data_IF_564643496610
#
_entry.id   IF_564643496610
#
_cell.length_a   1.000
_cell.length_b   1.000
_cell.length_c   1.000
_cell.angle_alpha   90.00
_cell.angle_beta   90.00
_cell.angle_gamma   90.00
#
_symmetry.space_group_name_H-M   'P 1'
#
loop_
_entity.id
_entity.type
_entity.pdbx_description
1 polymer ?
#
# COMPACT_ATOMS: atom_id res chain seq x y z
N UNK A 1 2.46 -10.15 -1.90
CA UNK A 1 3.33 -11.04 -1.76
C UNK A 1 3.65 -12.54 -2.26
N UNK A 2 2.65 -12.81 -1.74
CA UNK A 2 2.85 -14.53 -2.51
C UNK A 2 2.87 -14.81 -4.06
N UNK A 3 1.47 -13.69 -5.07
CA UNK A 3 1.68 -13.52 -6.38
C UNK A 3 3.06 -13.45 -6.53
N UNK A 4 3.57 -12.55 -6.18
CA UNK A 4 5.12 -11.28 -6.74
C UNK A 4 6.30 -12.98 -6.47
N UNK A 5 6.36 -13.64 -5.41
CA UNK A 5 6.66 -14.64 -5.13
C UNK A 5 7.07 -16.10 -5.75
N UNK A 6 5.93 -16.28 -6.04
CA UNK A 6 5.30 -17.25 -7.13
C UNK A 6 5.97 -17.07 -8.57
N UNK A 7 5.37 -15.66 -8.91
CA UNK A 7 6.14 -15.35 -10.41
C UNK A 7 7.78 -15.56 -10.39
N UNK A 8 8.41 -15.19 -9.48
CA UNK A 8 9.65 -15.13 -9.48
C UNK A 8 10.67 -16.91 -9.15
N UNK A 9 8.95 -17.63 -8.99
CA UNK A 9 9.89 -19.09 -8.92
C UNK A 9 9.85 -19.55 -10.34
N UNK A 10 10.83 -19.59 -10.37
CA UNK A 10 11.26 -20.66 -12.15
C UNK A 10 10.40 -21.24 -12.62
N UNK A 11 10.26 -22.29 -11.64
CA UNK A 11 9.33 -23.59 -11.62
C UNK A 11 8.22 -23.74 -11.70
N UNK A 12 7.59 -22.26 -11.38
CA UNK A 12 6.10 -22.19 -10.87
C UNK A 12 5.48 -22.29 -12.28
N UNK A 13 4.61 -23.33 -12.83
CA UNK A 13 3.52 -23.14 -14.06
C UNK A 13 3.57 -21.98 -14.33
N UNK A 14 3.32 -20.84 -14.05
CA UNK A 14 2.50 -19.38 -14.37
C UNK A 14 3.54 -18.77 -14.75
N UNK A 15 5.35 -19.15 -14.46
CA UNK A 15 6.50 -18.56 -14.20
C UNK A 15 6.12 -17.68 -15.99
N UNK A 16 5.93 -18.36 -17.19
CA UNK A 16 6.01 -17.28 -18.33
C UNK A 16 4.60 -16.94 -18.62
N UNK A 17 4.04 -17.17 -17.70
CA UNK A 17 2.53 -15.92 -17.89
C UNK A 17 2.76 -14.47 -18.01
N UNK A 18 1.66 -13.84 -18.80
CA UNK A 18 1.72 -12.64 -18.59
C UNK A 18 1.76 -12.13 -17.95
N UNK A 19 0.89 -12.65 -16.88
CA UNK A 19 0.56 -12.13 -15.35
C UNK A 19 1.77 -12.16 -14.37
N UNK A 20 2.88 -13.13 -13.89
CA UNK A 20 4.40 -12.87 -13.51
C UNK A 20 5.03 -12.29 -14.43
N UNK A 21 4.87 -12.10 -15.47
CA UNK A 21 6.45 -11.69 -16.69
C UNK A 21 5.75 -9.51 -16.43
N UNK A 22 5.14 -9.51 -16.16
CA UNK A 22 4.43 -8.11 -15.66
C UNK A 22 5.10 -7.85 -14.22
N UNK A 23 4.65 -8.69 -13.07
CA UNK A 23 5.18 -9.06 -12.33
C UNK A 23 6.60 -8.85 -11.68
N UNK A 24 7.44 -9.25 -12.67
CA UNK A 24 8.67 -9.60 -12.88
C UNK A 24 9.24 -7.85 -13.96
N UNK A 25 8.56 -7.53 -14.17
CA UNK A 25 9.00 -5.94 -15.01
C UNK A 25 9.23 -6.69 -16.49
N UNK A 26 9.55 -7.66 -17.06
CA UNK A 26 9.98 -8.46 -17.93
C UNK A 26 9.28 -8.74 -19.12
N UNK A 27 8.21 -7.86 -19.22
CA UNK A 27 6.86 -7.64 -20.42
C UNK A 27 7.63 -6.64 -21.38
N UNK A 28 8.68 -6.68 -22.55
CA UNK A 28 8.73 -5.81 -23.30
C UNK A 28 7.57 -5.43 -24.61
N UNK A 29 6.97 -4.52 -24.34
CA UNK A 29 6.39 -4.05 -25.80
C UNK A 29 7.15 -3.26 -26.41
N UNK A 30 6.73 -3.17 -27.96
CA UNK A 30 7.40 -2.32 -28.98
C UNK A 30 6.98 -0.95 -28.76
N UNK A 31 7.08 -0.21 -27.79
CA UNK A 31 6.39 1.28 -27.52
C UNK A 31 8.05 2.03 -26.72
N UNK A 32 8.23 2.97 -26.66
CA UNK A 32 9.23 3.44 -25.75
C UNK A 32 8.67 3.07 -24.53
N UNK A 33 10.36 3.51 -23.77
CA UNK A 33 10.56 3.10 -22.72
C UNK A 33 9.55 3.97 -21.50
N UNK A 34 9.42 5.17 -21.87
CA UNK A 34 8.16 5.85 -20.89
C UNK A 34 6.73 5.37 -21.02
N UNK A 35 6.61 5.27 -21.88
CA UNK A 35 5.31 4.39 -22.34
C UNK A 35 5.51 2.95 -21.73
N UNK A 36 6.09 2.18 -21.83
CA UNK A 36 6.47 0.62 -21.59
C UNK A 36 5.71 1.04 -19.72
N UNK A 37 6.71 1.68 -18.77
CA UNK A 37 6.32 1.98 -17.46
C UNK A 37 4.90 2.50 -17.26
N UNK A 38 4.39 3.41 -18.08
CA UNK A 38 3.17 3.91 -17.69
C UNK A 38 2.09 2.74 -18.34
N UNK A 39 2.18 1.74 -18.92
CA UNK A 39 1.24 0.93 -19.35
C UNK A 39 1.40 -0.50 -18.86
N UNK A 40 3.02 -0.73 -18.06
CA UNK A 40 3.27 -1.35 -16.71
C UNK A 40 2.33 -0.89 -15.26
N UNK A 41 2.29 0.24 -15.23
CA UNK A 41 1.48 0.73 -13.98
C UNK A 41 0.17 0.66 -14.73
N UNK A 42 -0.58 0.94 -15.62
CA UNK A 42 -1.91 0.66 -15.87
C UNK A 42 -2.02 -0.29 -15.61
N UNK A 43 -1.13 -1.72 -15.89
CA UNK A 43 -1.60 -3.37 -16.04
C UNK A 43 -1.53 -3.24 -14.68
N UNK A 44 -1.01 -2.87 -13.75
CA UNK A 44 -0.95 -2.79 -11.99
C UNK A 44 -2.41 -2.45 -12.02
N UNK A 45 -2.90 -1.37 -11.99
CA UNK A 45 -3.87 -0.48 -11.80
C UNK A 45 -5.45 -1.89 -12.01
N UNK A 46 -5.51 -2.21 -13.19
CA UNK A 46 -6.28 -2.55 -14.08
C UNK A 46 -6.74 -4.10 -13.43
N UNK A 47 -5.52 -4.82 -13.70
CA UNK A 47 -5.38 -6.32 -13.36
C UNK A 47 -4.82 -6.89 -12.17
N UNK A 48 -4.27 -5.84 -11.25
CA UNK A 48 -3.81 -6.38 -10.05
C UNK A 48 -5.02 -6.40 -8.52
N UNK A 49 -6.32 -6.20 -9.54
CA UNK A 49 -7.02 -6.00 -7.96
C UNK A 49 -7.66 -7.54 -7.83
N UNK A 50 -7.71 -8.58 -8.30
CA UNK A 50 -7.98 -9.63 -8.10
C UNK A 50 -6.88 -10.50 -7.82
N UNK A 51 -6.66 -12.16 -7.57
CA UNK A 51 -5.78 -13.15 -7.48
C UNK A 51 -5.96 -13.60 -8.83
N UNK A 52 -4.69 -13.76 -9.25
CA UNK A 52 -5.07 -14.98 -10.68
C UNK A 52 -4.37 -16.62 -10.39
N UNK A 53 -6.03 -16.76 -11.01
CA UNK A 53 -6.07 -18.09 -10.61
C UNK A 53 -5.28 -19.22 -11.35
N UNK A 54 -4.64 -18.89 -12.08
CA UNK A 54 -3.62 -19.30 -12.99
C UNK A 54 -2.31 -19.52 -12.49
N UNK A 55 -1.61 -18.05 -11.24
CA UNK A 55 -0.84 -18.12 -10.32
C UNK A 55 -1.16 -18.46 -8.80
N UNK A 56 -2.17 -18.37 -8.55
CA UNK A 56 -3.02 -18.39 -6.89
C UNK A 56 -3.38 -20.61 -6.98
N UNK A 57 -3.75 -20.50 -7.96
CA UNK A 57 -5.09 -21.59 -7.64
C UNK A 57 -6.12 -20.89 -8.02
N UNK A 58 -7.20 -21.97 -8.10
CA UNK A 58 -8.55 -21.90 -8.54
C UNK A 58 -9.27 -21.11 -7.10
N UNK A 59 -8.97 -21.53 -5.78
CA UNK A 59 -9.15 -20.81 -4.68
C UNK A 59 -8.77 -19.76 -3.82
N UNK A 60 -7.06 -19.38 -4.54
CA UNK A 60 -6.19 -18.66 -4.44
C UNK A 60 -5.23 -19.16 -2.62
N UNK A 61 -5.43 -20.01 -2.31
CA UNK A 61 -4.77 -20.80 -1.27
C UNK A 61 -3.42 -20.75 -1.51
N UNK A 62 -2.71 -21.05 -2.54
CA UNK A 62 -0.92 -21.34 -2.56
C UNK A 62 -0.66 -19.67 -3.01
N UNK A 63 -1.26 -18.51 -2.85
CA UNK A 63 -0.65 -17.01 -3.02
C UNK A 63 -1.05 -16.72 -1.53
N UNK A 64 -2.17 -17.49 -0.95
CA UNK A 64 -1.97 -17.28 0.63
C UNK A 64 -1.34 -17.40 1.63
N UNK A 65 -0.77 -19.08 1.10
CA UNK A 65 0.18 -20.05 1.86
C UNK A 65 1.65 -19.37 1.63
N UNK A 66 1.81 -19.22 0.31
CA UNK A 66 3.14 -18.25 -0.21
C UNK A 66 3.33 -16.87 0.78
N UNK A 67 2.26 -16.24 0.83
CA UNK A 67 2.32 -14.71 1.39
C UNK A 67 2.87 -15.12 3.16
N UNK A 68 2.09 -16.45 3.64
CA UNK A 68 2.57 -16.58 5.03
C UNK A 68 3.91 -16.94 5.42
N UNK A 69 4.44 -17.87 4.19
CA UNK A 69 5.86 -18.03 3.93
C UNK A 69 7.27 -16.75 3.72
N UNK A 70 6.22 -15.84 3.48
CA UNK A 70 7.24 -14.56 2.88
C UNK A 70 7.13 -13.40 4.33
N UNK A 71 6.16 -13.59 4.56
CA UNK A 71 5.49 -13.07 6.15
C UNK A 71 6.45 -13.47 7.13
N UNK A 72 6.88 -14.75 7.70
CA UNK A 72 7.52 -15.20 8.47
C UNK A 72 9.36 -14.90 8.50
N UNK A 73 9.63 -14.62 6.66
CA UNK A 73 10.69 -14.55 6.34
C UNK A 73 11.37 -13.44 6.84
N UNK A 74 10.12 -12.09 6.47
CA UNK A 74 10.08 -10.64 6.90
C UNK A 74 10.00 -10.73 8.58
N UNK A 75 9.75 -11.55 9.11
CA UNK A 75 9.72 -11.75 10.54
C UNK A 75 10.98 -11.95 11.22
N UNK A 76 11.64 -13.23 10.91
CA UNK A 76 13.35 -13.54 10.79
C UNK A 76 13.86 -12.49 10.30
N UNK A 77 13.88 -12.03 9.33
CA UNK A 77 15.20 -10.71 8.94
C UNK A 77 14.50 -9.56 10.08
N UNK A 78 13.54 -9.38 10.41
CA UNK A 78 13.15 -8.13 11.05
C UNK A 78 14.10 -8.31 12.95
N UNK A 79 13.97 -9.56 12.96
CA UNK A 79 14.40 -10.03 14.59
C UNK A 79 15.95 -10.37 14.21
N UNK A 80 16.61 -10.96 13.22
CA UNK A 80 18.02 -10.52 12.96
C UNK A 80 19.21 -9.44 13.02
N UNK A 81 18.18 -8.27 12.58
CA UNK A 81 18.60 -7.23 12.36
C UNK A 81 18.16 -6.08 13.90
N UNK A 82 17.55 -6.92 14.90
CA UNK A 82 17.07 -5.99 15.64
C UNK A 82 17.90 -6.29 16.72
N UNK A 83 18.75 -4.99 17.27
CA UNK A 83 19.74 -4.57 18.78
C UNK A 83 18.77 -5.00 19.61
N UNK A 84 18.79 -6.15 19.94
CA UNK A 84 18.33 -6.46 21.36
C UNK A 84 19.27 -6.28 22.85
N UNK A 85 19.94 -5.94 22.81
CA UNK A 85 20.99 -5.72 23.78
C UNK A 85 20.49 -4.30 24.49
N UNK A 86 21.25 -3.66 25.91
CA UNK A 86 20.97 -2.56 26.28
C UNK A 86 21.16 -1.09 25.72
N UNK A 87 22.23 -1.41 24.96
CA UNK A 87 22.78 -0.07 23.83
C UNK A 87 21.73 0.15 22.71
N UNK A 88 20.73 -1.17 22.50
CA UNK A 88 19.95 -0.73 21.47
C UNK A 88 19.93 0.24 20.16
N UNK A 89 21.21 0.13 19.49
CA UNK A 89 21.63 0.83 18.73
C UNK A 89 21.17 0.76 17.27
N UNK A 90 20.43 -0.50 16.95
CA UNK A 90 19.48 -0.58 16.02
C UNK A 90 18.28 -1.54 16.16
N UNK A 91 17.22 -0.33 15.95
CA UNK A 91 15.53 -1.04 15.81
C UNK A 91 15.06 -1.09 14.88
N UNK A 92 13.96 -2.35 14.67
CA UNK A 92 13.68 -2.54 13.53
C UNK A 92 12.18 -2.88 13.71
N UNK A 93 11.24 -2.92 13.07
CA UNK A 93 9.60 -3.30 13.22
C UNK A 93 9.23 -4.13 12.17
N UNK A 94 8.94 -4.55 12.77
CA UNK A 94 7.40 -5.88 11.70
C UNK A 94 6.52 -5.10 11.00
N UNK A 95 6.79 -4.72 9.56
CA UNK A 95 6.04 -4.09 8.83
C UNK A 95 5.50 -4.89 7.65
N UNK A 96 4.19 -4.40 6.63
CA UNK A 96 3.96 -4.59 5.70
C UNK A 96 3.53 -3.55 4.50
N UNK A 97 3.37 -3.68 3.59
CA UNK A 97 2.03 -2.31 2.88
C UNK A 97 0.80 -3.09 2.69
N UNK A 98 -0.02 -2.54 3.25
CA UNK A 98 -1.17 -2.88 2.26
C UNK A 98 -1.50 -1.75 0.95
N UNK A 99 -1.65 -2.56 0.46
CA UNK A 99 -1.60 -2.08 -0.94
C UNK A 99 -2.81 -2.11 -2.00
N UNK A 100 -3.76 -1.16 -1.49
CA UNK A 100 -4.84 -0.86 -2.01
C UNK A 100 -5.04 -0.17 -3.43
N UNK A 101 -5.25 -0.45 -4.64
CA UNK A 101 -5.26 0.39 -5.88
C UNK A 101 -7.05 0.19 -6.23
N UNK A 102 -8.27 1.06 -5.51
CA UNK A 102 -9.45 0.87 -5.94
C UNK A 102 -9.58 2.34 -7.14
N UNK A 103 -10.08 1.46 -8.12
CA UNK A 103 -10.59 2.62 -9.26
C UNK A 103 -9.38 3.62 -9.88
N UNK A 104 -8.29 2.77 -9.72
CA UNK A 104 -6.64 3.59 -10.20
C UNK A 104 -6.41 4.77 -8.82
N UNK A 105 -6.89 4.96 -7.72
CA UNK A 105 -6.78 5.28 -6.76
C UNK A 105 -5.80 4.89 -5.81
N UNK A 106 -4.47 5.46 -5.32
CA UNK A 106 -3.57 4.99 -4.19
C UNK A 106 -4.47 5.18 -2.77
N UNK A 107 -4.87 3.64 -2.30
CA UNK A 107 -5.24 4.01 -0.66
C UNK A 107 -4.23 3.16 0.10
N UNK A 108 -3.10 3.32 0.00
CA UNK A 108 -2.13 2.87 0.54
C UNK A 108 -1.67 3.12 1.88
N UNK A 109 -1.57 1.77 2.93
CA UNK A 109 -1.07 1.90 4.44
C UNK A 109 0.50 1.36 4.54
N UNK A 110 0.80 1.64 5.18
CA UNK A 110 1.85 1.17 5.86
C UNK A 110 1.71 0.44 7.44
N UNK A 111 1.48 -0.93 7.23
CA UNK A 111 1.07 -1.28 8.23
C UNK A 111 2.54 -1.79 9.41
N UNK A 112 2.40 -1.25 10.45
CA UNK A 112 4.39 -1.38 11.11
C UNK A 112 3.58 -1.73 12.39
N UNK A 113 3.89 -3.21 12.90
CA UNK A 113 4.00 -3.61 14.15
C UNK A 113 4.89 -2.98 15.50
N UNK A 114 4.31 -2.57 16.71
CA UNK A 114 5.30 -2.31 17.64
C UNK A 114 5.80 -3.17 18.18
N UNK A 115 6.12 -4.50 18.18
CA UNK A 115 6.76 -5.73 18.60
C UNK A 115 6.51 -6.92 18.20
N UNK A 116 7.45 -7.99 18.27
CA UNK A 116 7.42 -8.87 17.53
C UNK A 116 5.99 -9.83 17.75
N UNK A 117 5.02 -9.27 18.48
CA UNK A 117 3.85 -9.96 18.48
C UNK A 117 3.31 -9.38 17.27
N UNK A 118 2.91 -10.38 16.77
CA UNK A 118 2.67 -10.05 14.57
C UNK A 118 1.25 -11.15 14.47
N UNK A 119 0.18 -10.54 13.79
CA UNK A 119 -0.60 -11.78 13.00
C UNK A 119 0.27 -12.66 12.44
N UNK A 120 -0.38 -13.89 12.19
CA UNK A 120 0.64 -15.22 11.66
C UNK A 120 0.69 -14.78 10.24
N UNK A 121 -0.35 -14.48 9.51
CA UNK A 121 -0.30 -13.27 8.06
C UNK A 121 -0.81 -12.16 8.02
N UNK A 122 -0.33 -11.50 6.87
CA UNK A 122 -0.36 -9.90 6.63
C UNK A 122 -1.78 -10.15 5.94
N UNK A 123 -3.08 -8.96 6.14
CA UNK A 123 -4.16 -8.79 5.48
C UNK A 123 -3.89 -8.22 3.55
N UNK A 124 -4.19 -8.98 2.93
CA UNK A 124 -3.77 -8.38 1.72
C UNK A 124 -5.39 -7.39 1.62
N UNK A 125 -5.13 -6.44 0.49
CA UNK A 125 -6.15 -5.21 -0.19
C UNK A 125 -6.86 -6.52 -1.37
N UNK A 126 -6.51 -7.40 -1.40
CA UNK A 126 -7.05 -8.46 -2.49
C UNK A 126 -8.21 -9.60 -1.46
N UNK A 127 -8.00 -9.19 0.06
CA UNK A 127 -8.44 -10.22 0.85
C UNK A 127 -9.73 -9.46 1.78
N UNK A 128 -9.18 -8.12 1.49
CA UNK A 128 -9.99 -7.14 2.11
C UNK A 128 -9.88 -5.62 1.07
N UNK A 129 -10.88 -5.24 0.72
CA UNK A 129 -10.62 -4.54 -0.50
C UNK A 129 -10.80 -2.99 -0.44
N UNK A 130 -11.21 -2.70 1.40
CA UNK A 130 -11.48 -1.71 1.81
C UNK A 130 -10.86 -1.04 3.00
N UNK A 131 -10.40 0.23 3.25
CA UNK A 131 -9.90 0.52 4.32
C UNK A 131 -10.19 0.38 5.85
N UNK A 132 -11.77 0.21 5.62
CA UNK A 132 -12.52 -0.18 6.90
C UNK A 132 -12.66 -1.61 6.91
N UNK A 133 -11.98 -2.66 6.72
CA UNK A 133 -11.98 -4.13 6.72
C UNK A 133 -10.25 -3.87 7.09
N UNK A 134 -9.89 -3.60 6.83
CA UNK A 134 -8.36 -4.26 7.19
C UNK A 134 -8.37 -2.96 8.98
N UNK A 135 -8.82 -1.98 8.83
CA UNK A 135 -8.74 -1.63 10.40
C UNK A 135 -9.60 -2.46 11.23
N UNK A 136 -10.79 -2.80 10.74
CA UNK A 136 -11.45 -3.86 11.85
C UNK A 136 -10.56 -5.61 12.21
N UNK A 137 -9.80 -5.83 10.44
CA UNK A 137 -9.42 -7.00 10.80
C UNK A 137 -7.98 -6.47 12.41
N UNK A 138 -7.04 -5.92 12.15
CA UNK A 138 -6.20 -4.99 12.86
C UNK A 138 -6.54 -5.08 14.49
N UNK A 139 -7.81 -4.56 14.54
CA UNK A 139 -9.04 -4.33 15.58
C UNK A 139 -9.09 -5.92 16.17
N UNK A 140 -9.68 -6.47 15.65
CA UNK A 140 -9.57 -8.26 15.82
C UNK A 140 -8.73 -8.81 16.26
N UNK A 141 -7.85 -8.74 15.54
CA UNK A 141 -6.66 -9.66 15.39
C UNK A 141 -5.17 -9.19 16.17
N UNK A 142 -5.17 -8.00 16.56
CA UNK A 142 -3.65 -7.04 16.82
C UNK A 142 -4.37 -6.52 18.26
N UNK A 143 -5.50 -5.30 18.45
CA UNK A 143 -5.73 -4.57 19.12
C UNK A 143 -6.44 -5.11 20.82
N UNK A 144 -7.54 -5.61 19.97
CA UNK A 144 -8.90 -6.46 20.92
C UNK A 144 -8.25 -8.15 20.96
N UNK A 145 -7.79 -8.48 20.16
CA UNK A 145 -7.51 -9.88 20.03
C UNK A 145 -6.45 -10.38 20.65
N UNK A 146 -5.38 -9.07 20.88
CA UNK A 146 -3.98 -9.65 22.22
C UNK A 146 -3.64 -8.28 22.48
N UNK A 147 -3.56 -8.40 23.94
CA UNK A 147 -3.03 -7.34 24.38
C UNK A 147 -1.84 -7.07 24.34
N UNK A 148 -0.82 -7.98 23.90
CA UNK A 148 0.65 -7.50 23.48
C UNK A 148 0.59 -6.79 22.58
N UNK A 149 -0.02 -7.44 21.48
CA UNK A 149 -0.06 -6.37 19.98
C UNK A 149 -0.10 -5.14 19.87
N UNK A 150 0.04 -3.81 19.41
CA UNK A 150 -0.03 -2.92 18.76
C UNK A 150 0.39 -2.66 17.66
N UNK A 151 -0.45 -1.41 16.66
CA UNK A 151 -0.21 -1.25 15.21
C UNK A 151 -0.54 -0.09 14.56
N UNK A 152 0.07 0.90 13.92
CA UNK A 152 -0.01 1.88 13.58
C UNK A 152 -0.13 1.17 11.75
N UNK A 153 -1.33 1.65 11.46
CA UNK A 153 -1.84 1.91 9.66
C UNK A 153 -1.44 3.25 9.29
N UNK A 154 -0.43 3.52 8.28
CA UNK A 154 -0.18 5.10 7.62
C UNK A 154 -0.65 5.23 6.77
N UNK A 155 -1.57 6.12 6.01
CA UNK A 155 -1.99 5.96 4.83
C UNK A 155 -0.60 6.86 4.06
N UNK A 156 -0.70 6.30 3.17
CA UNK A 156 1.02 7.32 2.52
C UNK A 156 0.70 7.45 0.56
N UNK A 157 1.38 8.27 0.19
CA UNK A 157 1.26 8.65 -1.69
C UNK A 157 -0.75 9.12 -1.72
N UNK A 158 -0.78 10.32 -1.11
CA UNK A 158 -1.67 10.28 -0.74
C UNK A 158 -2.42 11.42 -2.34
N UNK A 159 -0.98 11.89 -3.08
CA UNK A 159 -1.13 12.63 -3.66
C UNK A 159 -1.77 11.80 -5.29
N UNK A 160 -1.97 10.43 -5.25
CA UNK A 160 -2.65 9.73 -6.20
C UNK A 160 -3.69 8.72 -5.90
N UNK A 161 -4.47 9.32 -4.32
CA UNK A 161 -5.55 8.80 -4.06
C UNK A 161 -6.93 9.59 -4.82
N UNK A 162 -6.88 10.52 -5.57
CA UNK A 162 -8.00 11.36 -6.12
C UNK A 162 -8.68 11.50 -5.15
N UNK A 163 -8.04 12.29 -4.05
CA UNK A 163 -8.62 12.81 -2.99
C UNK A 163 -9.91 11.62 -1.75
N UNK A 164 -9.51 10.59 -2.46
CA UNK A 164 -10.41 9.50 -1.82
C UNK A 164 -9.65 8.89 -0.61
N UNK A 165 -8.42 8.79 -0.73
CA UNK A 165 -7.60 8.76 1.13
C UNK A 165 -7.82 9.00 2.22
N UNK A 166 -8.35 10.49 2.32
CA UNK A 166 -9.50 11.05 3.25
C UNK A 166 -10.49 11.09 3.58
N UNK A 167 -11.33 10.56 2.20
CA UNK A 167 -12.47 10.46 2.82
C UNK A 167 -13.14 9.73 4.32
N UNK A 168 -14.13 10.24 5.06
CA UNK A 168 -14.16 9.09 5.86
C UNK A 168 -14.73 7.76 5.90
N UNK A 169 -15.39 7.39 4.84
CA UNK A 169 -15.67 6.05 5.03
C UNK A 169 -15.61 5.58 3.50
N UNK A 170 -15.81 4.77 3.37
CA UNK A 170 -16.24 3.81 1.50
C UNK A 170 -17.59 3.82 1.67
N UNK A 171 -18.98 3.46 2.09
CA UNK A 171 -20.09 3.48 2.40
C UNK A 171 -20.61 4.73 3.02
N UNK A 172 -21.52 5.53 2.34
CA UNK A 172 -22.12 6.57 2.80
C UNK A 172 -22.79 6.50 3.41
N UNK A 173 -23.90 5.41 3.72
CA UNK A 173 -25.27 4.65 4.31
C UNK A 173 -24.92 4.21 5.62
N UNK A 174 -23.89 4.29 6.65
CA UNK A 174 -23.90 4.06 7.80
C UNK A 174 -24.79 4.67 8.44
N UNK A 175 -24.91 4.30 9.74
CA UNK A 175 -25.55 4.34 11.07
C UNK A 175 -24.63 5.49 11.82
N UNK A 176 -24.99 6.14 12.57
CA UNK A 176 -24.38 7.65 13.32
C UNK A 176 -23.37 7.44 13.76
N UNK A 177 -23.90 5.79 14.91
CA UNK A 177 -23.22 4.78 15.66
C UNK A 177 -21.74 4.26 15.04
N UNK A 178 -21.86 3.59 13.73
CA UNK A 178 -21.36 3.02 12.75
C UNK A 178 -20.00 3.82 12.53
N UNK A 179 -20.76 4.83 11.89
CA UNK A 179 -19.65 6.01 11.29
C UNK A 179 -18.54 6.48 12.61
N UNK A 180 -19.16 7.01 13.97
CA UNK A 180 -18.36 6.90 15.15
C UNK A 180 -17.46 5.86 15.91
N UNK A 181 -18.01 4.92 15.56
CA UNK A 181 -17.03 3.29 15.94
C UNK A 181 -15.74 3.53 14.92
N UNK A 182 -16.33 3.61 13.42
CA UNK A 182 -15.19 4.12 12.34
C UNK A 182 -14.01 5.32 12.50
N UNK A 183 -14.75 6.33 13.11
CA UNK A 183 -13.98 7.59 13.14
C UNK A 183 -12.89 6.98 14.53
N UNK A 184 -13.57 6.42 15.54
CA UNK A 184 -12.74 6.43 16.63
C UNK A 184 -11.55 5.50 16.54
N UNK A 185 -11.52 4.36 15.81
CA UNK A 185 -10.86 3.12 15.59
C UNK A 185 -9.48 3.27 13.85
N UNK A 186 -10.26 4.55 13.67
CA UNK A 186 -9.40 5.43 12.58
C UNK A 186 -8.43 6.15 12.83
N UNK A 187 -9.04 6.74 13.87
CA UNK A 187 -8.10 7.88 14.70
C UNK A 187 -7.32 7.03 15.90
N UNK A 188 -7.08 5.88 16.17
CA UNK A 188 -6.40 5.32 17.24
C UNK A 188 -5.01 4.30 16.29
N UNK A 189 -5.89 3.97 14.90
CA UNK A 189 -4.75 3.18 13.94
C UNK A 189 -4.01 4.02 12.81
N UNK A 190 -4.59 5.66 12.12
CA UNK A 190 -4.50 6.23 11.68
C UNK A 190 -3.80 7.49 12.04
N UNK A 191 -3.04 7.64 13.25
CA UNK A 191 -2.60 8.86 14.11
C UNK A 191 -1.57 9.38 13.32
N UNK A 192 -0.99 9.06 12.29
CA UNK A 192 -0.08 9.61 11.27
C UNK A 192 -0.38 9.52 10.28
N UNK A 193 0.14 10.19 8.88
CA UNK A 193 -0.08 10.57 7.36
C UNK A 193 1.25 10.73 6.83
N UNK A 194 1.45 10.56 5.76
CA UNK A 194 2.49 10.94 5.44
C UNK A 194 2.19 12.58 4.43
N UNK A 195 2.46 13.60 4.43
CA UNK A 195 2.17 14.66 4.32
C UNK A 195 3.42 14.78 2.23
N UNK A 196 4.24 14.06 2.78
CA UNK A 196 5.19 14.41 1.01
C UNK A 196 6.38 13.09 0.85
N UNK A 197 6.31 12.76 -0.25
CA UNK A 197 7.50 11.54 -0.94
C UNK A 197 8.91 12.10 -1.61
N UNK A 198 9.30 11.45 -1.18
CA UNK A 198 10.78 11.55 -2.07
C UNK A 198 10.47 11.94 -3.62
N UNK A 199 8.97 11.32 -4.57
CA UNK A 199 9.17 11.77 -5.62
C UNK A 199 8.45 13.14 -5.81
N UNK A 200 8.26 14.09 -4.84
CA UNK A 200 7.32 15.55 -4.82
C UNK A 200 6.27 16.01 -5.64
N UNK A 201 5.68 16.72 -5.63
CA UNK A 201 4.61 17.18 -6.35
C UNK A 201 3.09 16.25 -5.42
N UNK A 202 3.54 15.84 -4.18
CA UNK A 202 2.20 15.10 -3.17
C UNK A 202 1.49 16.35 -2.65
N UNK A 203 2.14 17.45 -2.49
CA UNK A 203 0.94 18.39 -1.26
C UNK A 203 1.30 19.84 -2.10
N UNK A 204 2.48 20.06 -2.64
CA UNK A 204 2.31 21.84 -3.56
C UNK A 204 2.27 21.44 -5.07
N UNK A 205 2.14 22.59 -5.87
CA UNK A 205 1.78 23.01 -7.01
C UNK A 205 2.29 24.67 -7.01
N UNK A 206 3.00 25.02 -7.40
CA UNK A 206 2.76 26.32 -7.71
C UNK A 206 2.10 26.34 -9.00
N UNK A 207 1.57 27.88 -8.84
CA UNK A 207 0.73 28.07 -10.01
C UNK A 207 -0.47 27.83 -10.18
N UNK A 208 -1.15 27.14 -9.30
CA UNK A 208 -2.66 26.64 -9.07
C UNK A 208 -3.33 28.39 -8.20
N UNK A 209 -4.40 28.28 -8.83
CA UNK A 209 -5.53 29.44 -8.53
C UNK A 209 -5.51 29.07 -6.98
N UNK A 210 -6.09 29.98 -6.04
CA UNK A 210 -6.63 29.75 -4.55
C UNK A 210 -5.32 28.88 -3.61
N UNK A 211 -3.97 28.49 -3.86
CA UNK A 211 -3.10 28.64 -2.80
C UNK A 211 -2.39 30.24 -2.40
N UNK A 212 -3.15 29.64 -0.93
CA UNK A 212 -3.02 31.16 -0.43
C UNK A 212 -1.31 31.17 0.30
N UNK A 213 -0.39 32.27 -0.25
CA UNK A 213 0.65 32.58 -0.34
C UNK A 213 1.70 32.54 -1.20
N UNK A 214 2.69 33.12 -1.03
CA UNK A 214 4.02 33.13 -2.34
C UNK A 214 4.08 31.78 -2.72
N UNK A 215 5.02 32.08 -3.49
CA UNK A 215 5.10 30.47 -4.08
C UNK A 215 6.40 30.10 -3.49
N UNK A 216 6.22 28.83 -3.11
CA UNK A 216 7.06 27.87 -2.28
C UNK A 216 7.91 27.61 -3.32
N UNK A 217 9.77 27.94 -3.17
CA UNK A 217 10.87 27.44 -3.96
C UNK A 217 11.18 25.99 -3.62
N UNK A 218 10.29 25.24 -2.66
CA UNK A 218 11.03 24.24 -2.41
C UNK A 218 9.58 23.11 -3.46
N UNK A 219 8.54 23.58 -3.63
CA UNK A 219 7.23 23.36 -4.39
C UNK A 219 8.33 22.14 -5.85
N UNK A 220 8.58 22.58 -6.50
CA UNK A 220 9.36 22.22 -7.72
C UNK A 220 10.61 21.07 -7.51
N UNK A 221 10.43 20.50 -6.40
CA UNK A 221 11.92 19.69 -5.91
C UNK A 221 11.37 18.79 -6.06
N UNK A 222 12.58 17.64 -6.71
CA UNK A 222 11.96 16.13 -7.65
C UNK A 222 10.50 15.86 -7.86
N UNK A 223 9.68 17.12 -9.03
CA UNK A 223 8.83 16.25 -9.24
C UNK A 223 9.17 15.66 -10.15
N UNK A 224 7.89 14.48 -10.23
CA UNK A 224 7.35 13.70 -11.31
C UNK A 224 7.32 13.92 -12.89
N UNK A 225 6.39 15.63 -12.49
CA UNK A 225 5.97 16.36 -14.28
C UNK A 225 6.79 17.74 -13.99
N UNK A 226 7.66 17.74 -15.20
CA UNK A 226 8.29 19.52 -15.13
C UNK A 226 7.71 20.36 -15.03
N UNK A 227 8.13 21.52 -14.72
CA UNK A 227 7.26 22.37 -14.23
C UNK A 227 6.10 23.32 -15.13
N UNK A 228 7.05 23.16 -16.51
CA UNK A 228 6.06 23.33 -17.77
C UNK A 228 4.97 22.88 -17.73
N UNK A 229 4.70 22.00 -17.70
CA UNK A 229 3.41 21.37 -18.25
C UNK A 229 2.57 21.61 -17.20
N UNK A 230 1.46 22.88 -17.55
CA UNK A 230 0.03 22.72 -17.60
C UNK A 230 -0.67 22.09 -17.92
N UNK A 231 -1.01 21.62 -16.89
CA UNK A 231 -2.34 20.69 -17.21
C UNK A 231 -3.60 21.50 -16.78
N UNK A 232 -4.55 21.76 -18.16
CA UNK A 232 -5.38 22.63 -17.79
C UNK A 232 -6.45 21.50 -16.20
N UNK A 233 -7.07 22.94 -15.98
CA UNK A 233 -7.88 22.21 -14.91
C UNK A 233 -9.14 21.16 -15.39
N UNK A 234 -9.10 20.05 -14.79
CA UNK A 234 -10.08 19.61 -15.11
C UNK A 234 -11.45 19.91 -14.17
N UNK A 235 -11.86 20.93 -15.13
CA UNK A 235 -12.95 21.69 -14.13
C UNK A 235 -14.03 20.57 -14.27
#
# INVERSE_FOLDING_TARGET
LGETRLCYTADHPAYSSLVCRLYRGDLRLPVEEKMQSLMRLASFAIFGQDRSTRVCGDDGSLCRDTAIEVWRENQRSTEDWHDHSEACEFTTFHAYEYTLADQASNLHRNVIFKSSTVPQAPLSAKDAPTPEQLWGWLDDTCIEGNDSCDVLAIPHNSNWSSGRMWFPYTNQDLSLQEQQRLAALRARLEPLAEMMQVKGDSECRNGIASVIGAPDELCDFEKLRPPSEIIPDCG
#
